data_IF_691375679027
#
_entry.id   IF_691375679027
#
_cell.length_a   1.000
_cell.length_b   1.000
_cell.length_c   1.000
_cell.angle_alpha   90.00
_cell.angle_beta   90.00
_cell.angle_gamma   90.00
#
_symmetry.space_group_name_H-M   'P 1'
#
loop_
_entity.id
_entity.type
_entity.pdbx_description
1 polymer ?
#
# COMPACT_ATOMS: atom_id res chain seq x y z
N UNK A 1 30.75 36.74 -6.32
CA UNK A 1 31.25 35.69 -6.38
C UNK A 1 29.45 34.87 -6.52
N UNK A 2 29.00 34.08 -7.51
CA UNK A 2 27.65 33.89 -8.09
C UNK A 2 27.82 32.53 -7.85
N UNK A 3 26.90 32.40 -6.84
CA UNK A 3 26.36 30.88 -5.60
C UNK A 3 25.90 29.96 -6.97
N UNK A 4 27.04 28.97 -7.21
CA UNK A 4 26.56 27.89 -8.19
C UNK A 4 25.30 27.25 -7.70
N UNK A 5 24.74 27.68 -8.83
CA UNK A 5 23.14 26.41 -8.22
C UNK A 5 23.18 24.99 -7.96
N UNK A 6 22.77 24.73 -7.23
CA UNK A 6 23.20 23.10 -6.79
C UNK A 6 21.96 22.93 -7.87
N UNK A 7 23.50 21.40 -9.09
CA UNK A 7 22.65 20.95 -9.37
C UNK A 7 21.78 19.85 -9.49
N UNK A 8 20.90 20.21 -8.25
CA UNK A 8 19.54 18.84 -8.09
C UNK A 8 18.69 19.31 -8.71
N UNK A 9 17.21 18.62 -9.21
CA UNK A 9 16.13 18.41 -9.27
C UNK A 9 15.31 19.41 -8.47
N UNK A 10 14.64 20.41 -8.43
CA UNK A 10 13.92 21.04 -7.91
C UNK A 10 12.67 20.15 -7.31
N UNK A 11 12.02 20.37 -5.94
CA UNK A 11 10.70 20.15 -5.28
C UNK A 11 10.10 20.76 -4.70
N UNK A 12 9.04 20.57 -4.47
CA UNK A 12 8.11 22.20 -3.72
C UNK A 12 7.11 21.28 -3.18
N UNK A 13 6.11 21.42 -1.68
CA UNK A 13 5.06 21.46 -1.74
C UNK A 13 4.58 22.69 -1.72
N UNK A 14 3.72 23.08 -2.30
CA UNK A 14 3.07 24.08 -2.97
C UNK A 14 1.59 24.12 -1.41
N UNK A 15 1.46 25.68 -1.01
CA UNK A 15 0.38 25.67 0.05
C UNK A 15 -0.47 26.66 -0.56
N UNK A 16 -1.78 26.66 -0.53
CA UNK A 16 -2.39 27.64 -0.91
C UNK A 16 -4.08 27.51 0.23
N UNK A 17 -5.42 28.10 -0.59
CA UNK A 17 -6.70 28.53 -0.13
C UNK A 17 -7.05 26.79 -0.60
N UNK A 18 -7.60 26.14 0.27
CA UNK A 18 -8.18 24.48 0.28
C UNK A 18 -9.35 25.22 -0.95
N UNK A 19 -9.84 26.32 -1.69
CA UNK A 19 -10.99 27.01 -2.35
C UNK A 19 -10.77 26.86 -3.55
N UNK A 20 -9.22 26.54 -3.93
CA UNK A 20 -8.56 26.62 -5.52
C UNK A 20 -8.43 25.32 -6.02
N UNK A 21 -8.93 24.43 -5.12
CA UNK A 21 -9.36 22.90 -5.61
C UNK A 21 -10.78 22.76 -6.24
N UNK A 22 -11.10 24.00 -5.48
CA UNK A 22 -13.04 23.69 -5.98
C UNK A 22 -13.24 24.05 -7.69
N UNK A 23 -13.24 23.56 -7.94
CA UNK A 23 -13.71 23.66 -9.91
C UNK A 23 -14.94 24.69 -10.34
N UNK A 24 -15.84 25.27 -9.40
CA UNK A 24 -17.05 26.00 -9.44
C UNK A 24 -16.13 27.72 -8.89
N UNK A 25 -15.14 27.58 -8.19
CA UNK A 25 -15.03 28.60 -7.44
C UNK A 25 -13.98 29.73 -8.83
N UNK A 26 -14.08 30.53 -9.25
CA UNK A 26 -13.17 31.46 -9.92
C UNK A 26 -11.81 31.75 -9.37
N UNK A 27 -10.83 31.48 -9.83
CA UNK A 27 -9.32 31.40 -8.92
C UNK A 27 -9.43 33.21 -9.36
N UNK A 28 -8.86 34.40 -7.93
CA UNK A 28 -8.45 35.28 -7.57
C UNK A 28 -6.99 35.63 -8.30
N UNK A 29 -6.54 36.55 -8.32
CA UNK A 29 -5.02 37.14 -9.03
C UNK A 29 -4.40 37.36 -7.83
N UNK A 30 -5.22 37.68 -6.78
CA UNK A 30 -4.56 37.88 -5.86
C UNK A 30 -4.39 37.00 -4.86
N UNK A 31 -5.12 35.62 -4.46
CA UNK A 31 -5.04 34.56 -3.78
C UNK A 31 -3.34 34.04 -3.41
N UNK A 32 -3.17 34.13 -2.20
CA UNK A 32 -1.53 33.27 -1.57
C UNK A 32 -1.82 32.42 -2.31
N UNK A 33 -0.39 31.88 -2.80
CA UNK A 33 0.22 30.55 -3.20
C UNK A 33 1.70 30.78 -2.68
N UNK A 34 1.91 29.48 -2.00
CA UNK A 34 3.36 29.09 -1.01
C UNK A 34 3.96 28.36 -1.58
N UNK A 35 5.56 28.45 -2.00
CA UNK A 35 6.30 27.31 -2.56
C UNK A 35 6.90 27.30 -1.11
N UNK A 36 6.94 25.80 -0.91
CA UNK A 36 8.26 25.11 0.49
C UNK A 36 9.11 24.47 -0.27
N UNK A 37 9.82 24.63 -0.28
CA UNK A 37 11.20 23.69 -0.96
C UNK A 37 11.61 22.62 -0.53
N UNK A 38 11.44 21.83 -1.00
CA UNK A 38 12.04 20.12 -0.26
C UNK A 38 13.14 19.77 -0.92
N UNK A 39 13.53 18.74 -0.19
CA UNK A 39 14.88 17.61 -0.59
C UNK A 39 13.55 17.01 -1.48
N UNK A 40 13.91 16.39 -3.07
CA UNK A 40 13.49 15.77 -4.19
C UNK A 40 14.00 14.29 -3.51
N UNK A 41 12.30 13.79 -3.52
CA UNK A 41 12.28 12.49 -3.31
C UNK A 41 12.24 11.23 -4.47
N UNK A 42 12.64 11.75 -5.52
CA UNK A 42 12.59 10.95 -6.67
C UNK A 42 14.24 10.75 -7.20
N UNK A 43 14.52 9.59 -7.59
CA UNK A 43 15.82 9.33 -8.45
C UNK A 43 15.71 9.59 -9.75
N UNK A 44 15.80 8.66 -10.88
CA UNK A 44 15.84 8.54 -12.19
C UNK A 44 14.46 8.60 -12.89
N UNK A 45 13.18 8.08 -11.90
CA UNK A 45 12.04 8.03 -12.38
C UNK A 45 10.93 8.42 -11.52
N UNK A 46 10.08 9.36 -12.26
CA UNK A 46 8.62 9.60 -11.31
C UNK A 46 8.02 9.10 -10.83
N UNK A 47 8.33 9.48 -9.07
CA UNK A 47 8.03 8.32 -8.19
C UNK A 47 6.44 8.47 -8.27
N UNK A 48 5.37 7.14 -7.86
CA UNK A 48 3.95 7.12 -8.02
C UNK A 48 3.50 7.76 -6.64
N UNK A 49 4.12 7.82 -5.75
CA UNK A 49 3.84 8.62 -4.21
C UNK A 49 4.48 9.15 -3.98
N UNK A 50 4.82 10.33 -2.92
CA UNK A 50 5.49 10.88 -2.09
C UNK A 50 4.73 11.14 -0.61
N UNK A 51 6.25 11.04 0.33
CA UNK A 51 5.75 11.26 1.64
C UNK A 51 6.49 12.56 1.75
N UNK A 52 6.25 13.72 2.35
CA UNK A 52 6.80 14.76 2.97
C UNK A 52 6.57 14.96 4.83
N UNK A 53 7.68 14.43 5.24
CA UNK A 53 7.66 14.45 6.87
C UNK A 53 8.24 15.83 7.10
N UNK A 54 7.20 16.76 7.65
CA UNK A 54 7.71 17.47 8.36
C UNK A 54 9.35 18.19 9.28
N UNK A 55 8.83 17.15 10.43
CA UNK A 55 9.91 17.16 11.33
C UNK A 55 11.24 17.07 11.06
N UNK A 56 11.26 16.45 9.53
CA UNK A 56 12.52 15.76 8.58
C UNK A 56 13.14 16.61 7.91
N UNK A 57 12.41 17.52 7.72
CA UNK A 57 12.79 18.63 6.64
C UNK A 57 13.63 19.50 6.38
N UNK A 58 14.14 19.79 8.14
CA UNK A 58 14.99 21.05 8.93
C UNK A 58 14.93 22.51 7.85
N UNK A 59 15.60 23.19 7.87
CA UNK A 59 15.17 24.82 7.13
C UNK A 59 14.99 24.69 5.76
N UNK A 60 13.42 25.14 5.38
CA UNK A 60 13.28 25.64 4.09
C UNK A 60 13.34 26.72 3.81
N UNK A 61 13.55 26.84 2.53
CA UNK A 61 13.24 27.78 1.84
C UNK A 61 11.70 27.81 1.62
N UNK A 62 11.40 29.16 2.04
CA UNK A 62 9.51 29.39 1.34
C UNK A 62 9.48 30.83 0.50
N UNK A 63 8.72 30.53 -0.27
CA UNK A 63 8.42 31.95 -1.31
C UNK A 63 7.15 32.14 -1.44
N UNK A 64 6.50 32.77 -0.95
CA UNK A 64 4.95 33.57 -1.07
C UNK A 64 4.68 34.49 -2.32
N UNK A 65 3.82 33.94 -3.02
CA UNK A 65 3.45 34.64 -4.40
C UNK A 65 1.77 35.02 -3.95
N UNK A 66 1.24 35.65 -5.01
CA UNK A 66 -0.49 35.78 -5.38
C UNK A 66 -0.32 35.21 -6.51
N UNK A 67 -1.24 34.31 -7.21
CA UNK A 67 -2.00 33.68 -8.34
C UNK A 67 -1.67 34.45 -9.55
N UNK A 68 -2.13 35.72 -9.20
CA UNK A 68 -1.24 36.70 -10.50
C UNK A 68 0.29 36.88 -11.04
N UNK A 69 1.21 35.74 -10.40
CA UNK A 69 2.60 35.98 -10.05
C UNK A 69 3.04 37.09 -9.22
N UNK A 70 2.84 38.01 -8.69
CA UNK A 70 3.41 38.83 -7.91
C UNK A 70 3.89 38.59 -6.58
N UNK A 71 5.27 38.99 -6.09
CA UNK A 71 5.65 38.35 -4.75
C UNK A 71 5.54 38.70 -3.63
N UNK A 72 4.78 38.17 -2.54
CA UNK A 72 4.50 38.51 -1.35
C UNK A 72 5.61 39.12 -0.35
N UNK A 73 6.18 37.81 -0.59
CA UNK A 73 7.54 37.38 0.54
C UNK A 73 8.19 35.88 0.14
N UNK A 74 9.62 36.54 1.06
CA UNK A 74 10.51 35.08 1.32
C UNK A 74 11.37 34.88 2.41
N UNK A 75 11.13 33.71 3.33
CA UNK A 75 11.65 33.27 4.09
C UNK A 75 12.40 31.75 4.57
N UNK A 76 13.27 31.70 5.66
CA UNK A 76 13.82 30.28 5.80
C UNK A 76 12.72 29.60 7.02
N UNK A 77 12.19 28.83 7.05
CA UNK A 77 11.23 28.41 7.87
C UNK A 77 11.44 26.60 8.08
N UNK A 78 11.77 26.29 9.29
CA UNK A 78 11.92 25.38 9.98
C UNK A 78 10.79 24.35 9.77
N UNK A 79 11.27 23.12 9.18
CA UNK A 79 10.15 22.06 8.91
C UNK A 79 8.94 21.51 9.70
N UNK A 80 9.74 21.63 10.97
CA UNK A 80 8.67 21.28 11.97
C UNK A 80 7.71 22.40 12.54
N UNK A 81 8.18 24.19 11.85
CA UNK A 81 7.21 24.75 12.51
C UNK A 81 6.38 24.98 10.79
N UNK A 82 6.61 24.48 9.69
CA UNK A 82 5.38 24.67 9.03
C UNK A 82 3.65 24.71 9.00
N UNK A 83 3.72 23.55 9.83
CA UNK A 83 2.09 22.51 10.64
C UNK A 83 2.46 22.47 11.86
N UNK A 84 2.30 23.02 12.89
CA UNK A 84 2.64 23.02 14.03
C UNK A 84 0.71 22.45 14.44
N UNK A 85 1.04 21.69 15.09
CA UNK A 85 -0.81 20.83 15.46
C UNK A 85 -1.58 21.03 14.46
N UNK A 86 -0.64 20.63 12.96
CA UNK A 86 -1.46 20.60 11.93
C UNK A 86 -2.10 21.90 11.05
N UNK A 87 -1.91 23.28 11.64
CA UNK A 87 -2.33 23.88 11.44
C UNK A 87 -1.39 25.16 11.10
N UNK A 88 -1.35 25.90 9.51
CA UNK A 88 -0.31 26.70 9.21
C UNK A 88 0.09 27.30 10.32
N UNK A 89 1.73 27.18 10.37
CA UNK A 89 2.19 27.94 11.83
C UNK A 89 2.84 29.36 11.38
N UNK A 90 2.73 30.49 12.64
CA UNK A 90 2.89 31.79 12.46
C UNK A 90 3.42 32.23 11.40
N UNK A 91 4.67 31.56 11.19
CA UNK A 91 5.65 32.32 10.64
C UNK A 91 5.34 32.17 9.14
N UNK A 92 4.51 31.13 8.61
CA UNK A 92 3.62 30.56 6.74
C UNK A 92 2.38 32.00 7.16
N UNK A 93 2.11 32.12 8.38
CA UNK A 93 0.64 33.30 8.45
C UNK A 93 1.34 34.64 8.11
N UNK A 94 2.32 35.44 8.54
CA UNK A 94 2.85 36.36 8.71
C UNK A 94 2.99 36.62 7.16
N UNK A 95 3.85 35.03 6.24
CA UNK A 95 4.37 35.75 4.98
C UNK A 95 3.11 36.17 4.44
N UNK A 96 1.55 35.88 4.36
CA UNK A 96 0.53 35.88 3.41
C UNK A 96 -0.47 37.08 3.51
N UNK A 97 0.14 37.58 4.88
CA UNK A 97 -1.17 38.55 5.55
C UNK A 97 -2.48 37.73 5.18
N UNK A 98 -2.71 37.20 6.22
CA UNK A 98 -4.12 36.59 6.50
C UNK A 98 -5.58 37.10 6.89
N UNK A 99 -5.04 38.53 7.39
CA UNK A 99 -6.50 39.22 7.05
C UNK A 99 -8.00 38.88 5.54
N UNK A 100 -7.28 38.47 4.65
CA UNK A 100 -7.84 37.84 3.75
C UNK A 100 -7.50 36.55 3.26
N UNK A 101 -6.86 35.63 3.83
CA UNK A 101 -6.76 34.26 3.46
C UNK A 101 -7.37 33.35 4.16
N UNK A 102 -7.67 32.59 3.60
CA UNK A 102 -8.75 31.08 4.11
C UNK A 102 -7.57 30.31 4.61
N UNK A 103 -7.30 29.65 5.74
CA UNK A 103 -6.09 28.72 5.78
C UNK A 103 -5.42 28.38 5.13
N UNK A 104 -4.19 28.42 5.02
CA UNK A 104 -3.06 27.48 4.12
C UNK A 104 -3.34 26.06 4.29
N UNK A 105 -3.30 25.46 3.25
CA UNK A 105 -3.56 23.58 3.31
C UNK A 105 -2.29 23.12 2.05
N UNK A 106 -1.70 22.14 2.14
CA UNK A 106 -1.17 21.91 1.42
C UNK A 106 -1.87 21.28 0.28
N UNK A 107 -2.05 21.90 -1.11
CA UNK A 107 -2.24 21.37 -2.25
C UNK A 107 -1.78 20.44 -3.10
N UNK A 108 -0.80 20.77 -3.51
CA UNK A 108 -0.20 19.53 -4.30
C UNK A 108 1.88 19.60 -3.87
N UNK A 109 1.98 18.46 -4.25
CA UNK A 109 3.71 18.22 -4.47
C UNK A 109 4.42 18.60 -5.80
N UNK A 110 5.40 19.41 -6.32
CA UNK A 110 6.08 19.58 -7.64
C UNK A 110 7.24 19.18 -7.90
N UNK A 111 7.50 18.12 -8.40
CA UNK A 111 8.63 17.81 -9.01
C UNK A 111 9.49 18.09 -10.57
N UNK A 112 10.83 18.68 -10.47
CA UNK A 112 10.85 19.17 -11.69
C UNK A 112 11.75 18.33 -11.97
N UNK A 113 11.49 17.97 -13.59
CA UNK A 113 11.71 17.32 -14.44
C UNK A 113 11.97 17.80 -15.70
N UNK A 114 13.19 17.14 -16.96
CA UNK A 114 13.48 18.14 -18.36
C UNK A 114 11.52 17.91 -18.73
N UNK A 115 11.47 19.04 -19.15
CA UNK A 115 10.30 19.53 -19.98
C UNK A 115 9.13 20.53 -19.08
N UNK A 116 9.11 20.44 -17.52
CA UNK A 116 8.39 21.02 -16.43
C UNK A 116 8.62 20.38 -15.28
N UNK A 117 7.09 20.38 -14.88
CA UNK A 117 6.83 19.91 -13.58
C UNK A 117 5.75 18.57 -13.48
N UNK A 118 6.35 17.47 -12.81
CA UNK A 118 5.61 16.73 -12.56
C UNK A 118 4.69 17.05 -10.80
N UNK A 119 2.84 16.99 -11.35
CA UNK A 119 2.22 17.16 -10.50
C UNK A 119 1.27 15.84 -9.47
N UNK A 120 1.40 16.17 -7.91
CA UNK A 120 1.01 15.04 -7.23
C UNK A 120 -0.01 15.68 -6.17
N UNK A 121 -1.29 15.33 -6.74
CA UNK A 121 -2.36 15.68 -5.89
C UNK A 121 -2.21 15.02 -4.21
N UNK A 122 -2.69 16.25 -3.31
CA UNK A 122 -2.68 15.63 -1.78
C UNK A 122 -3.82 14.42 -1.91
N UNK A 123 -3.45 13.41 -0.65
CA UNK A 123 -4.10 12.23 -0.76
C UNK A 123 -4.31 12.26 0.90
N UNK A 124 -2.80 12.24 1.59
CA UNK A 124 -3.75 12.29 3.14
C UNK A 124 -2.90 13.68 3.43
N UNK A 125 -3.51 14.19 4.71
CA UNK A 125 -2.54 15.43 5.90
C UNK A 125 -2.51 14.81 7.37
N UNK A 126 -1.21 14.73 7.49
CA UNK A 126 -1.59 14.01 9.07
C UNK A 126 -0.62 15.30 9.71
N UNK A 127 -0.55 15.17 11.00
CA UNK A 127 0.24 16.42 11.90
C UNK A 127 1.63 16.65 11.40
N UNK A 128 2.47 15.21 11.15
CA UNK A 128 3.59 14.81 10.81
C UNK A 128 4.05 14.27 9.40
N UNK A 129 3.36 14.52 8.57
CA UNK A 129 3.61 14.39 7.27
C UNK A 129 2.10 14.91 6.39
N UNK A 130 2.56 14.35 5.05
CA UNK A 130 1.51 14.62 3.96
C UNK A 130 1.68 13.63 2.87
N UNK A 131 0.54 12.83 2.26
CA UNK A 131 1.03 12.37 1.13
C UNK A 131 0.42 12.49 -0.07
N UNK A 132 1.54 12.50 -1.24
CA UNK A 132 0.70 13.01 -2.44
C UNK A 132 1.02 11.57 -3.22
N UNK A 133 0.26 11.82 -4.46
CA UNK A 133 0.23 10.85 -5.97
C UNK A 133 -0.01 11.64 -7.03
N UNK A 134 0.44 11.17 -7.68
CA UNK A 134 1.03 11.69 -9.15
C UNK A 134 -0.19 11.68 -10.02
N UNK A 135 -0.61 13.12 -10.47
CA UNK A 135 -1.91 13.28 -11.54
C UNK A 135 -1.73 13.46 -12.38
N UNK A 136 -0.30 13.52 -13.12
CA UNK A 136 0.22 14.10 -14.58
C UNK A 136 1.38 12.66 -15.24
N UNK A 137 0.92 12.20 -15.92
CA UNK A 137 1.55 11.72 -16.80
C UNK A 137 3.23 12.43 -17.00
N UNK A 138 2.62 13.62 -18.29
CA UNK A 138 3.80 14.14 -18.48
C UNK A 138 4.28 15.04 -17.76
N UNK A 139 5.63 15.86 -17.76
CA UNK A 139 5.86 16.88 -16.81
C UNK A 139 4.66 18.05 -17.98
N UNK A 140 4.19 19.03 -16.69
CA UNK A 140 3.39 20.40 -17.07
C UNK A 140 4.18 21.35 -16.55
N UNK A 141 3.81 22.90 -17.64
CA UNK A 141 4.96 24.14 -17.28
C UNK A 141 6.03 24.22 -17.53
N UNK A 142 6.17 25.21 -18.02
CA UNK A 142 7.91 25.47 -18.34
C UNK A 142 8.63 26.46 -17.97
N UNK A 143 9.81 27.13 -17.29
CA UNK A 143 10.42 27.82 -16.97
C UNK A 143 10.46 27.72 -15.18
N UNK A 144 10.84 29.04 -14.59
CA UNK A 144 10.39 29.00 -13.06
C UNK A 144 9.30 28.50 -12.65
N UNK A 145 9.63 28.04 -11.08
CA UNK A 145 8.21 27.67 -11.03
C UNK A 145 7.67 28.73 -9.98
N UNK A 146 7.85 29.89 -9.82
CA UNK A 146 7.65 31.16 -9.36
C UNK A 146 6.78 31.90 -10.45
N UNK A 147 6.77 31.73 -11.67
CA UNK A 147 5.75 32.41 -12.77
C UNK A 147 4.46 31.49 -12.66
N UNK A 148 4.33 30.40 -11.89
CA UNK A 148 3.29 29.14 -12.01
C UNK A 148 2.43 28.73 -13.20
N UNK A 149 3.69 28.32 -14.10
CA UNK A 149 2.98 28.58 -15.49
C UNK A 149 2.08 26.86 -15.04
N UNK A 150 2.35 26.16 -14.39
CA UNK A 150 1.81 24.80 -13.84
C UNK A 150 0.27 24.99 -13.15
N UNK A 151 0.23 26.28 -12.41
CA UNK A 151 -0.80 26.17 -11.72
C UNK A 151 -2.09 25.88 -12.28
N UNK A 152 -2.27 26.06 -13.12
CA UNK A 152 -3.83 25.86 -14.03
C UNK A 152 -3.98 24.29 -14.56
N UNK A 153 -2.89 23.84 -15.07
CA UNK A 153 -2.63 22.97 -15.45
C UNK A 153 -2.91 21.54 -14.12
N UNK A 154 -2.36 22.02 -13.37
CA UNK A 154 -2.05 21.21 -11.70
C UNK A 154 -3.33 21.15 -11.44
N UNK A 155 -4.29 22.18 -11.17
CA UNK A 155 -5.73 22.48 -10.73
C UNK A 155 -6.37 21.39 -11.62
N UNK A 156 -6.48 21.63 -12.91
CA UNK A 156 -7.25 20.80 -14.01
C UNK A 156 -6.95 19.06 -13.94
N UNK A 157 -5.50 18.92 -13.94
CA UNK A 157 -5.21 17.00 -13.76
C UNK A 157 -5.71 16.89 -11.93
N UNK A 158 -5.97 17.49 -10.86
CA UNK A 158 -6.68 17.32 -9.49
C UNK A 158 -7.96 17.39 -9.92
N UNK A 159 -8.68 18.43 -10.67
CA UNK A 159 -10.48 18.12 -10.35
C UNK A 159 -10.40 16.50 -11.42
N UNK A 160 -9.60 16.02 -12.85
CA UNK A 160 -10.46 15.46 -13.69
C UNK A 160 -9.86 14.07 -12.86
N UNK A 161 -9.04 14.22 -11.77
CA UNK A 161 -8.21 12.91 -10.67
C UNK A 161 -9.51 12.74 -9.43
N UNK A 162 -9.73 13.68 -9.12
CA UNK A 162 -10.64 13.47 -7.96
C UNK A 162 -12.12 12.74 -8.12
N UNK A 163 -12.36 12.30 -8.89
CA UNK A 163 -13.39 10.98 -8.61
C UNK A 163 -12.54 9.59 -7.90
N UNK A 164 -11.20 9.40 -8.71
CA UNK A 164 -10.41 8.27 -8.15
C UNK A 164 -9.67 8.78 -6.65
N UNK A 165 -9.15 9.85 -6.50
CA UNK A 165 -8.67 9.98 -5.64
C UNK A 165 -9.53 9.98 -4.21
N UNK A 166 -10.68 10.31 -4.42
CA UNK A 166 -12.18 10.30 -3.11
C UNK A 166 -12.78 9.16 -3.20
N UNK A 167 -12.44 8.12 -4.67
CA UNK A 167 -12.48 6.61 -4.02
C UNK A 167 -11.50 5.82 -3.99
N UNK A 168 -11.16 4.96 -2.92
CA UNK A 168 -9.99 4.35 -2.88
C UNK A 168 -10.08 2.73 -3.50
N UNK A 169 -10.99 2.53 -3.81
CA UNK A 169 -11.36 1.37 -4.94
C UNK A 169 -10.92 1.55 -6.48
N UNK A 170 -11.02 3.16 -7.14
CA UNK A 170 -11.23 3.12 -8.66
C UNK A 170 -9.58 3.30 -8.38
N UNK A 171 -8.81 3.62 -7.68
CA UNK A 171 -7.30 3.63 -8.65
C UNK A 171 -6.49 2.47 -7.73
N UNK A 172 -7.09 1.48 -7.12
CA UNK A 172 -6.53 0.09 -6.77
C UNK A 172 -6.40 -0.61 -8.25
N UNK A 173 -5.71 -1.20 -8.85
CA UNK A 173 -5.48 -2.23 -9.96
C UNK A 173 -4.83 -3.71 -9.85
N UNK A 174 -5.85 -4.47 -9.89
CA UNK A 174 -4.81 -5.76 -9.62
C UNK A 174 -4.07 -6.40 -10.95
N UNK A 175 -2.58 -6.15 -11.12
CA UNK A 175 -2.69 -7.40 -12.27
C UNK A 175 -2.13 -8.61 -11.93
N UNK A 176 -1.88 -9.63 -12.67
CA UNK A 176 -1.99 -10.57 -12.30
C UNK A 176 -3.90 -11.12 -11.94
N UNK A 177 -4.91 -10.67 -12.55
CA UNK A 177 -6.05 -11.07 -12.32
C UNK A 177 -6.10 -12.89 -11.77
N UNK A 178 -6.71 -13.57 -11.13
CA UNK A 178 -7.01 -15.01 -11.12
C UNK A 178 -5.56 -15.86 -10.72
N UNK A 179 -4.40 -14.80 -10.55
CA UNK A 179 -3.32 -15.23 -9.72
C UNK A 179 -3.10 -14.83 -8.93
N UNK A 180 -2.19 -15.24 -7.72
CA UNK A 180 -1.70 -15.49 -6.49
C UNK A 180 -0.48 -15.59 -6.54
N UNK A 181 0.00 -14.40 -6.29
CA UNK A 181 2.10 -14.60 -6.37
C UNK A 181 2.68 -14.14 -4.85
N UNK A 182 3.00 -15.22 -4.72
CA UNK A 182 3.63 -15.29 -3.35
C UNK A 182 4.55 -16.32 -2.78
N UNK A 183 5.42 -15.37 -1.84
CA UNK A 183 6.18 -16.30 -1.32
C UNK A 183 5.77 -16.79 0.59
N UNK A 184 6.44 -17.84 0.68
CA UNK A 184 6.31 -18.22 2.19
C UNK A 184 7.66 -18.65 2.95
N UNK A 185 7.72 -18.54 4.26
CA UNK A 185 8.46 -18.89 5.15
C UNK A 185 7.97 -19.89 6.22
N UNK A 186 8.52 -20.62 6.99
CA UNK A 186 8.23 -21.61 8.06
C UNK A 186 9.00 -20.86 8.76
N UNK A 187 8.15 -19.84 10.10
CA UNK A 187 9.00 -19.66 11.41
C UNK A 187 9.22 -20.54 12.10
N UNK A 188 10.69 -20.77 12.63
CA UNK A 188 10.89 -21.66 13.52
C UNK A 188 12.10 -21.75 14.54
N UNK A 189 11.90 -20.99 15.83
CA UNK A 189 10.91 -21.30 16.84
C UNK A 189 9.48 -20.28 16.10
N UNK A 190 8.64 -20.55 16.09
CA UNK A 190 7.49 -19.84 15.97
C UNK A 190 7.14 -18.55 16.77
N UNK A 191 7.72 -17.16 16.27
CA UNK A 191 7.09 -16.11 17.15
C UNK A 191 6.05 -16.10 17.82
N UNK A 192 5.88 -14.89 19.07
CA UNK A 192 4.70 -14.32 18.95
C UNK A 192 4.67 -13.87 18.15
N UNK A 193 3.20 -14.14 17.29
CA UNK A 193 3.06 -13.41 16.40
C UNK A 193 2.07 -11.99 16.30
N UNK A 194 1.84 -11.28 17.52
CA UNK A 194 1.29 -10.15 17.97
C UNK A 194 2.59 -9.01 18.12
N UNK A 195 3.66 -9.68 18.71
CA UNK A 195 4.64 -8.98 19.06
C UNK A 195 5.62 -8.60 17.88
N UNK A 196 5.71 -9.79 17.29
CA UNK A 196 6.57 -9.99 15.82
C UNK A 196 5.82 -8.92 14.63
N UNK A 197 4.53 -9.16 14.41
CA UNK A 197 3.99 -8.04 13.61
C UNK A 197 4.13 -6.28 14.42
N UNK A 198 3.90 -6.34 15.32
CA UNK A 198 4.11 -4.62 15.94
C UNK A 198 5.54 -4.09 15.29
N UNK A 199 6.60 -5.05 15.76
CA UNK A 199 8.25 -5.00 15.21
C UNK A 199 8.20 -4.82 14.08
N UNK A 200 7.44 -5.47 12.59
CA UNK A 200 7.47 -5.29 11.49
C UNK A 200 6.74 -4.16 11.03
N UNK A 201 5.97 -3.76 11.71
CA UNK A 201 5.24 -2.53 11.07
C UNK A 201 6.00 -1.49 11.72
N UNK A 202 6.66 -1.46 12.87
CA UNK A 202 7.70 -0.26 13.29
C UNK A 202 9.15 -0.05 12.30
N UNK A 203 9.50 -1.70 11.81
CA UNK A 203 10.38 -1.70 10.80
C UNK A 203 10.24 -0.74 9.63
N UNK A 204 8.81 -0.97 9.17
CA UNK A 204 8.54 -0.36 8.03
C UNK A 204 8.37 1.20 8.27
N UNK A 205 7.93 1.42 9.23
CA UNK A 205 7.84 2.95 9.91
C UNK A 205 8.87 3.64 9.73
N UNK A 206 9.64 2.98 10.51
CA UNK A 206 11.07 3.33 10.50
C UNK A 206 12.30 3.48 9.66
N UNK A 207 11.58 2.99 7.95
CA UNK A 207 12.08 3.04 7.07
C UNK A 207 13.12 1.80 6.14
N UNK A 208 13.02 0.86 7.25
CA UNK A 208 14.12 -0.15 7.08
C UNK A 208 14.30 -0.81 6.03
N UNK A 209 12.84 -0.55 5.25
CA UNK A 209 12.79 -1.28 3.92
C UNK A 209 12.86 -0.09 3.09
N UNK A 210 13.91 -0.28 2.14
CA UNK A 210 14.57 1.16 1.39
C UNK A 210 13.19 0.98 0.14
N UNK A 211 12.73 2.34 -0.37
CA UNK A 211 11.64 2.85 -0.92
C UNK A 211 10.53 2.10 -1.19
N UNK A 212 10.37 1.49 0.15
CA UNK A 212 8.97 1.18 0.79
C UNK A 212 8.44 2.15 2.06
N UNK A 213 6.92 1.84 2.01
CA UNK A 213 6.74 2.24 3.37
C UNK A 213 5.13 1.72 3.99
N UNK A 214 4.75 1.72 5.05
CA UNK A 214 3.26 1.45 5.63
C UNK A 214 2.30 1.81 4.19
N UNK A 215 1.46 0.84 4.35
CA UNK A 215 0.60 1.46 2.59
C UNK A 215 -0.37 2.70 3.33
N UNK A 216 -0.83 3.54 2.04
CA UNK A 216 -1.45 4.63 2.75
C UNK A 216 -2.52 4.67 3.84
N UNK A 217 -3.32 4.01 4.08
CA UNK A 217 -3.89 3.67 6.01
C UNK A 217 -3.88 2.97 6.60
N UNK A 218 -2.33 2.73 6.51
CA UNK A 218 -1.40 2.26 7.37
C UNK A 218 -2.37 0.98 8.38
N UNK A 219 -3.07 0.25 7.71
CA UNK A 219 -4.26 -0.40 8.16
C UNK A 219 -3.16 -1.70 8.61
N UNK A 220 -3.71 -1.89 9.81
CA UNK A 220 -3.13 -3.20 10.44
C UNK A 220 -4.04 -4.03 11.22
N UNK A 221 -4.58 -4.94 10.17
CA UNK A 221 -5.61 -6.17 10.14
C UNK A 221 -5.41 -7.22 10.86
N UNK A 222 -6.06 -7.66 11.81
CA UNK A 222 -5.89 -9.37 12.36
C UNK A 222 -7.42 -10.01 11.91
N UNK A 223 -7.44 -11.07 11.45
CA UNK A 223 -7.83 -11.91 10.74
C UNK A 223 -7.83 -13.24 11.35
N UNK A 224 -9.38 -13.56 12.38
CA UNK A 224 -9.31 -14.44 13.58
C UNK A 224 -10.32 -15.40 12.75
N UNK A 225 -10.16 -16.90 12.01
CA UNK A 225 -11.03 -17.40 11.24
C UNK A 225 -10.98 -18.93 11.18
N UNK A 226 -12.43 -19.80 11.67
CA UNK A 226 -12.01 -21.64 11.51
C UNK A 226 -11.91 -21.20 10.29
N UNK A 227 -11.16 -22.52 9.55
CA UNK A 227 -11.15 -22.81 8.46
C UNK A 227 -11.65 -24.50 7.75
N UNK A 228 -12.47 -24.43 6.91
CA UNK A 228 -12.86 -25.51 6.20
C UNK A 228 -11.90 -25.85 5.27
N UNK A 229 -11.03 -26.87 4.89
CA UNK A 229 -10.44 -27.03 3.65
C UNK A 229 -10.76 -28.07 3.07
N UNK A 230 -11.05 -28.48 1.98
CA UNK A 230 -11.60 -29.55 1.13
C UNK A 230 -10.10 -30.17 0.38
N UNK A 231 -9.25 -30.98 -0.21
CA UNK A 231 -8.36 -31.19 -0.86
C UNK A 231 -9.07 -31.68 -1.71
N UNK A 232 -8.94 -30.89 -2.85
CA UNK A 232 -9.82 -31.33 -4.56
C UNK A 232 -8.83 -32.50 -5.45
N UNK A 233 -9.09 -33.68 -5.28
CA UNK A 233 -8.46 -34.72 -6.03
C UNK A 233 -8.46 -34.71 -7.42
N UNK A 234 -9.45 -34.23 -8.13
CA UNK A 234 -10.02 -34.38 -9.28
C UNK A 234 -11.56 -33.78 -9.77
N UNK A 235 -11.76 -33.60 -10.94
CA UNK A 235 -11.58 -34.31 -12.01
C UNK A 235 -9.54 -33.50 -12.51
N UNK A 236 -8.90 -33.65 -12.99
CA UNK A 236 -7.37 -33.24 -13.40
C UNK A 236 -7.39 -32.17 -13.33
N UNK A 237 -7.93 -31.20 -13.79
CA UNK A 237 -7.67 -29.72 -14.43
C UNK A 237 -8.34 -29.10 -13.16
N UNK A 238 -8.90 -29.60 -12.22
CA UNK A 238 -10.00 -29.19 -11.00
C UNK A 238 -8.20 -29.53 -9.80
N UNK A 239 -7.43 -29.89 -9.61
CA UNK A 239 -6.85 -30.76 -8.89
C UNK A 239 -6.10 -28.97 -8.05
N UNK A 240 -6.28 -29.55 -6.41
CA UNK A 240 -5.75 -27.93 -5.39
C UNK A 240 -6.50 -28.43 -4.65
N UNK A 241 -7.38 -26.88 -4.12
CA UNK A 241 -8.22 -27.14 -3.09
C UNK A 241 -9.13 -26.28 -2.65
N UNK A 242 -10.43 -26.01 -2.41
CA UNK A 242 -11.72 -25.16 -1.87
C UNK A 242 -11.64 -25.15 -0.63
N UNK A 243 -11.92 -23.82 -0.27
CA UNK A 243 -11.88 -23.53 1.48
C UNK A 243 -13.41 -22.41 1.86
N UNK A 244 -13.99 -22.74 2.22
CA UNK A 244 -14.79 -22.20 2.80
C UNK A 244 -14.53 -20.70 3.99
N UNK A 245 -14.37 -19.75 3.69
CA UNK A 245 -13.92 -18.96 4.63
C UNK A 245 -15.70 -18.31 4.89
N UNK A 246 -15.68 -17.82 6.37
CA UNK A 246 -16.81 -17.14 6.65
C UNK A 246 -16.73 -15.57 6.40
N UNK A 247 -17.65 -15.04 6.43
CA UNK A 247 -18.01 -13.50 6.52
C UNK A 247 -19.09 -12.74 7.50
N UNK A 248 -18.78 -11.26 7.35
CA UNK A 248 -19.26 -10.41 8.34
C UNK A 248 -20.82 -10.44 8.55
N UNK A 249 -21.41 -10.71 6.99
CA UNK A 249 -22.87 -10.65 6.78
C UNK A 249 -23.22 -11.72 6.54
N UNK A 250 -23.06 -12.72 7.18
CA UNK A 250 -23.50 -14.34 7.05
C UNK A 250 -23.14 -14.52 5.56
N UNK A 251 -23.04 -16.41 5.59
CA UNK A 251 -22.50 -16.33 4.42
C UNK A 251 -20.99 -16.67 4.25
N UNK A 252 -20.47 -17.99 3.25
CA UNK A 252 -19.23 -17.83 2.69
C UNK A 252 -18.99 -16.98 2.01
N UNK A 253 -16.99 -17.10 1.68
CA UNK A 253 -16.90 -17.23 0.53
C UNK A 253 -16.26 -18.74 0.13
N UNK A 254 -16.61 -19.21 -1.13
CA UNK A 254 -15.60 -20.39 -1.30
C UNK A 254 -14.37 -19.67 -2.11
N UNK A 255 -12.96 -19.73 -1.69
CA UNK A 255 -11.70 -19.82 -2.09
C UNK A 255 -11.42 -21.02 -2.58
N UNK A 256 -11.06 -21.25 -4.53
CA UNK A 256 -10.53 -22.31 -4.86
C UNK A 256 -9.12 -21.62 -5.44
N UNK A 257 -8.20 -22.54 -5.06
CA UNK A 257 -6.74 -22.53 -5.57
C UNK A 257 -6.31 -23.77 -6.30
N UNK A 258 -6.16 -23.49 -7.40
CA UNK A 258 -5.92 -25.02 -8.67
C UNK A 258 -4.00 -24.78 -8.65
N UNK A 259 -3.37 -25.94 -8.45
CA UNK A 259 -1.99 -26.73 -8.12
C UNK A 259 -1.93 -28.12 -7.75
N UNK A 260 -0.78 -28.87 -8.59
CA UNK A 260 -0.49 -30.20 -8.40
C UNK A 260 0.66 -30.40 -7.02
N UNK A 261 1.41 -29.23 -7.68
CA UNK A 261 2.75 -28.97 -6.37
C UNK A 261 2.66 -27.76 -6.08
N UNK A 262 3.12 -27.50 -4.34
CA UNK A 262 3.47 -25.87 -3.63
C UNK A 262 4.24 -25.18 -4.68
N UNK A 263 3.76 -23.89 -5.09
CA UNK A 263 4.44 -22.93 -5.70
C UNK A 263 4.37 -21.54 -5.71
N UNK A 264 5.23 -20.86 -6.42
CA UNK A 264 4.91 -19.13 -6.14
C UNK A 264 3.91 -18.65 -6.82
N UNK A 265 3.44 -19.39 -8.06
CA UNK A 265 2.37 -18.55 -8.51
C UNK A 265 0.81 -19.64 -8.60
N UNK A 266 -0.22 -19.35 -8.30
CA UNK A 266 -0.86 -19.84 -8.01
C UNK A 266 -2.38 -19.26 -8.81
N UNK A 267 -2.90 -19.94 -9.62
CA UNK A 267 -4.48 -19.82 -9.82
C UNK A 267 -5.29 -19.71 -8.64
N UNK A 268 -5.58 -18.45 -8.56
CA UNK A 268 -7.00 -18.00 -7.28
C UNK A 268 -7.98 -17.91 -8.11
N UNK A 269 -9.20 -18.51 -7.35
CA UNK A 269 -10.84 -17.59 -7.74
C UNK A 269 -11.43 -17.12 -6.02
N UNK A 270 -11.98 -16.63 -6.28
CA UNK A 270 -13.35 -15.92 -4.54
C UNK A 270 -15.02 -16.06 -5.17
N UNK A 271 -15.72 -16.86 -5.15
CA UNK A 271 -16.91 -16.75 -5.26
C UNK A 271 -17.74 -16.44 -3.77
N UNK A 272 -17.86 -15.06 -3.76
CA UNK A 272 -18.75 -14.64 -2.51
C UNK A 272 -20.00 -15.12 -2.75
N UNK A 273 -20.98 -14.90 -1.54
CA UNK A 273 -22.01 -14.79 -0.85
C UNK A 273 -22.85 -16.13 -0.83
N UNK A 274 -22.48 -17.09 -0.83
CA UNK A 274 -22.67 -18.26 -1.03
C UNK A 274 -22.97 -18.75 0.58
N UNK A 275 -24.90 -18.56 0.41
CA UNK A 275 -25.88 -19.21 1.91
C UNK A 275 -25.67 -20.55 2.05
N UNK A 276 -24.82 -20.86 2.75
CA UNK A 276 -24.42 -22.27 2.94
C UNK A 276 -23.74 -22.53 4.42
N UNK A 277 -24.33 -23.74 4.86
CA UNK A 277 -24.27 -24.38 6.17
C UNK A 277 -22.62 -25.29 5.98
N UNK A 278 -21.76 -25.60 7.07
CA UNK A 278 -20.37 -26.34 6.91
C UNK A 278 -21.07 -28.12 6.59
N UNK A 279 -21.98 -28.08 7.52
CA UNK A 279 -22.52 -30.05 6.99
C UNK A 279 -22.53 -29.97 5.57
N UNK A 280 -22.90 -28.73 4.82
CA UNK A 280 -23.38 -28.68 3.31
C UNK A 280 -22.22 -28.64 2.48
N UNK A 281 -21.24 -28.27 3.18
CA UNK A 281 -19.59 -27.83 2.08
C UNK A 281 -19.46 -29.25 1.75
N UNK A 282 -19.12 -30.46 1.55
CA UNK A 282 -18.70 -31.04 0.91
C UNK A 282 -19.32 -31.91 -0.06
N UNK A 283 -21.22 -31.76 0.55
CA UNK A 283 -22.00 -32.41 -0.41
C UNK A 283 -22.05 -31.01 -1.86
N UNK A 284 -22.00 -30.02 -1.37
CA UNK A 284 -22.39 -28.92 -2.37
C UNK A 284 -20.47 -28.94 -3.17
N UNK A 285 -19.35 -28.56 -2.91
CA UNK A 285 -18.27 -29.32 -3.92
C UNK A 285 -18.27 -30.42 -4.60
N UNK A 286 -19.42 -31.88 -4.26
CA UNK A 286 -19.13 -32.66 -5.22
C UNK A 286 -20.44 -32.51 -6.06
N UNK A 287 -21.66 -32.40 -5.48
CA UNK A 287 -23.07 -32.21 -6.63
C UNK A 287 -22.99 -31.10 -7.08
N UNK A 288 -22.65 -29.51 -6.82
CA UNK A 288 -22.87 -28.67 -7.55
C UNK A 288 -21.97 -28.45 -8.22
N UNK A 289 -20.83 -28.29 -7.93
CA UNK A 289 -19.44 -28.45 -8.44
C UNK A 289 -19.15 -29.62 -9.68
N UNK A 290 -19.20 -30.73 -9.00
CA UNK A 290 -18.74 -31.79 -9.63
C UNK A 290 -17.41 -32.30 -9.32
N UNK A 291 -17.11 -31.94 -8.25
CA UNK A 291 -15.65 -32.04 -7.35
C UNK A 291 -15.04 -33.17 -6.57
N UNK A 292 -14.03 -34.25 -6.87
CA UNK A 292 -13.61 -35.17 -6.12
C UNK A 292 -13.02 -34.36 -5.16
N UNK A 293 -13.34 -34.29 -3.45
CA UNK A 293 -13.03 -34.06 -2.59
C UNK A 293 -12.78 -34.54 -1.29
N UNK A 294 -11.63 -34.13 -0.09
CA UNK A 294 -11.27 -34.89 0.47
C UNK A 294 -11.61 -33.51 1.49
N UNK A 295 -12.55 -34.24 2.56
CA UNK A 295 -12.63 -33.17 3.74
C UNK A 295 -10.97 -33.50 4.76
N UNK A 296 -10.63 -31.92 4.83
CA UNK A 296 -9.60 -31.76 5.63
C UNK A 296 -9.73 -31.21 7.32
N UNK A 297 -8.88 -31.82 8.26
CA UNK A 297 -8.91 -31.38 9.55
C UNK A 297 -9.33 -29.66 9.58
N UNK A 298 -10.81 -29.58 9.80
CA UNK A 298 -10.59 -28.33 10.87
C UNK A 298 -9.56 -27.21 11.65
N UNK A 299 -9.07 -26.01 11.12
CA UNK A 299 -8.21 -25.47 11.71
C UNK A 299 -8.48 -24.03 11.98
N UNK A 300 -7.83 -23.57 13.18
CA UNK A 300 -8.16 -21.87 13.55
C UNK A 300 -7.02 -21.35 12.90
N UNK A 301 -7.48 -20.10 12.20
CA UNK A 301 -6.19 -19.46 11.69
C UNK A 301 -6.28 -18.11 12.22
N UNK A 302 -5.16 -17.26 12.83
CA UNK A 302 -5.46 -15.84 12.84
C UNK A 302 -3.97 -15.50 12.68
N UNK A 303 -4.75 -14.47 11.57
CA UNK A 303 -3.59 -13.65 10.37
C UNK A 303 -3.60 -12.67 11.21
N UNK A 304 -1.93 -11.88 11.40
CA UNK A 304 -1.43 -10.34 11.49
C UNK A 304 -1.38 -9.81 9.91
N UNK A 305 -1.82 -8.91 9.28
CA UNK A 305 -2.30 -8.56 8.11
C UNK A 305 -1.27 -6.81 7.93
N UNK A 306 -0.08 -6.87 7.22
CA UNK A 306 0.89 -5.65 7.29
C UNK A 306 0.86 -5.32 5.67
N UNK A 307 0.25 -4.13 5.69
CA UNK A 307 0.62 -3.65 3.91
C UNK A 307 1.93 -2.81 3.86
N UNK A 308 2.35 -2.90 3.07
CA UNK A 308 3.72 -2.06 2.26
C UNK A 308 3.27 -1.61 1.03
N UNK A 309 3.95 -0.20 0.45
CA UNK A 309 3.31 0.20 -0.80
C UNK A 309 5.00 0.81 -1.15
N UNK A 310 5.19 0.35 -2.50
CA UNK A 310 6.46 0.93 -3.11
C UNK A 310 6.26 2.37 -3.42
N UNK A 311 7.02 3.08 -3.57
CA UNK A 311 6.88 4.99 -3.41
C UNK A 311 7.05 4.96 -4.93
N UNK A 312 7.81 3.92 -5.17
CA UNK A 312 8.15 4.22 -7.22
C UNK A 312 7.08 3.93 -8.24
N UNK A 313 6.36 2.37 -7.73
CA UNK A 313 5.37 2.15 -8.50
C UNK A 313 4.01 2.04 -8.12
N UNK A 314 3.72 2.43 -6.71
CA UNK A 314 2.50 2.20 -5.78
C UNK A 314 2.34 0.63 -6.24
N UNK A 315 2.95 -0.04 -5.98
CA UNK A 315 2.46 -1.51 -5.83
C UNK A 315 2.21 -1.90 -4.63
N UNK A 316 1.59 -2.68 -3.82
CA UNK A 316 0.90 -2.89 -2.08
C UNK A 316 1.36 -4.68 -2.20
N UNK A 317 2.01 -4.71 -1.46
CA UNK A 317 2.47 -5.88 -0.80
C UNK A 317 1.41 -6.52 0.64
N UNK A 318 1.13 -7.14 0.55
CA UNK A 318 1.46 -8.17 2.03
C UNK A 318 2.32 -8.64 2.66
N UNK A 319 2.38 -8.30 3.98
CA UNK A 319 3.16 -9.04 4.72
C UNK A 319 2.46 -9.77 5.58
N UNK A 320 2.62 -11.42 5.82
CA UNK A 320 1.41 -11.27 6.86
C UNK A 320 1.75 -12.73 7.60
N UNK A 321 1.90 -12.46 8.80
CA UNK A 321 2.03 -13.28 10.03
C UNK A 321 0.89 -14.43 10.24
N UNK A 322 1.05 -15.62 9.97
CA UNK A 322 0.22 -16.46 10.47
C UNK A 322 0.42 -17.61 11.26
N UNK A 323 -0.76 -18.24 12.38
CA UNK A 323 -0.70 -19.47 13.33
C UNK A 323 -1.68 -19.75 12.89
N UNK A 324 -2.19 -21.34 12.11
CA UNK A 324 -2.85 -22.17 12.33
C UNK A 324 -2.86 -23.55 13.48
N UNK A 325 -3.91 -24.00 13.57
CA UNK A 325 -4.05 -24.70 14.50
C UNK A 325 -5.15 -25.65 14.34
N UNK A 326 -4.99 -26.85 14.67
CA UNK A 326 -6.03 -28.00 14.66
C UNK A 326 -6.74 -27.85 15.41
N UNK A 327 -8.22 -27.64 15.24
CA UNK A 327 -9.15 -27.85 16.22
C UNK A 327 -9.13 -28.90 17.02
N UNK A 328 -9.00 -30.21 16.62
CA UNK A 328 -9.05 -31.24 17.39
C UNK A 328 -7.43 -31.93 17.94
N UNK A 329 -6.59 -31.04 17.71
CA UNK A 329 -5.25 -31.05 18.05
C UNK A 329 -4.53 -29.87 18.36
N UNK A 330 -4.65 -28.53 19.19
CA UNK A 330 -4.16 -27.28 19.00
C UNK A 330 -2.74 -27.52 19.28
N UNK A 331 -2.17 -28.21 19.79
CA UNK A 331 -0.63 -28.47 19.63
C UNK A 331 0.28 -28.63 18.05
N UNK A 332 -0.74 -29.43 17.11
CA UNK A 332 0.01 -29.11 15.39
C UNK A 332 -0.65 -27.81 15.36
N UNK A 333 0.44 -27.02 15.10
CA UNK A 333 0.59 -25.48 14.56
C UNK A 333 1.77 -25.25 13.58
N UNK A 334 1.45 -24.60 12.40
CA UNK A 334 1.80 -24.31 11.56
C UNK A 334 2.36 -22.88 11.91
N UNK A 335 3.64 -22.32 11.66
CA UNK A 335 3.89 -20.74 11.99
C UNK A 335 4.08 -20.37 10.84
N UNK A 336 3.77 -18.92 10.04
CA UNK A 336 4.34 -18.94 8.26
C UNK A 336 4.40 -17.38 8.66
N UNK A 337 5.08 -17.22 8.00
CA UNK A 337 4.98 -15.33 7.12
C UNK A 337 4.82 -15.63 5.54
N UNK A 338 3.80 -15.16 5.20
CA UNK A 338 3.57 -15.06 3.76
C UNK A 338 3.86 -13.44 3.46
N UNK A 339 4.57 -13.39 1.84
CA UNK A 339 4.54 -12.33 1.53
C UNK A 339 3.52 -12.10 0.22
N UNK A 340 3.18 -11.35 -0.11
CA UNK A 340 1.89 -11.53 -1.53
C UNK A 340 1.83 -9.92 -2.17
N UNK A 341 1.95 -10.35 -3.53
CA UNK A 341 1.42 -9.38 -4.35
C UNK A 341 0.11 -9.14 -4.19
N UNK A 342 -0.33 -8.08 -3.71
CA UNK A 342 -2.05 -7.32 -3.50
C UNK A 342 -2.69 -6.42 -4.40
N UNK A 343 -2.09 -5.52 -4.85
CA UNK A 343 -2.80 -4.48 -5.97
C UNK A 343 -1.53 -3.44 -6.20
N UNK A 344 -2.01 -2.73 -7.10
CA UNK A 344 -1.23 -1.29 -7.69
C UNK A 344 -2.33 -0.08 -7.42
N UNK A 345 -1.39 0.48 -6.47
CA UNK A 345 -2.36 2.23 -6.78
C UNK A 345 -1.65 2.97 -8.10
N UNK A 346 -2.91 3.53 -8.67
CA UNK A 346 -2.75 3.96 -10.40
C UNK A 346 -3.58 4.88 -10.53
N UNK A 347 -3.74 6.26 -10.14
CA UNK A 347 -4.43 7.21 -10.63
C UNK A 347 -4.14 7.25 -12.29
N UNK A 348 -3.20 7.34 -12.60
CA UNK A 348 -2.48 7.07 -14.39
C UNK A 348 -2.96 6.11 -14.57
N UNK A 349 -3.25 5.56 -15.99
CA UNK A 349 -3.28 4.27 -16.54
C UNK A 349 -1.52 4.47 -16.73
N UNK A 350 -0.60 3.34 -15.98
CA UNK A 350 0.24 2.91 -16.57
C UNK A 350 0.13 1.59 -17.28
N UNK A 351 1.00 1.15 -18.07
CA UNK A 351 1.63 0.44 -18.93
C UNK A 351 2.41 -0.76 -17.61
N UNK A 352 1.90 -1.33 -17.16
CA UNK A 352 2.32 -1.75 -15.81
C UNK A 352 3.52 -2.80 -16.14
N UNK A 353 4.89 -2.40 -16.15
CA UNK A 353 5.47 -3.91 -16.48
C UNK A 353 5.33 -4.92 -14.84
N UNK A 354 4.90 -6.45 -15.46
CA UNK A 354 5.08 -7.30 -14.90
C UNK A 354 6.28 -7.39 -13.96
N UNK A 355 7.28 -7.43 -14.45
CA UNK A 355 8.56 -7.48 -14.04
C UNK A 355 8.63 -6.37 -13.23
N UNK A 356 7.95 -5.68 -12.83
CA UNK A 356 8.69 -4.17 -11.54
C UNK A 356 7.97 -5.08 -10.25
N UNK A 357 6.68 -5.57 -10.66
CA UNK A 357 6.16 -6.76 -9.27
C UNK A 357 7.40 -7.49 -8.85
N UNK A 358 7.50 -8.44 -10.03
CA UNK A 358 8.61 -9.88 -9.13
C UNK A 358 9.73 -9.27 -8.79
N UNK A 359 10.27 -7.54 -9.51
CA UNK A 359 11.44 -6.87 -8.93
C UNK A 359 11.73 -6.77 -7.73
N UNK A 360 10.01 -5.87 -7.14
CA UNK A 360 10.32 -5.35 -6.14
C UNK A 360 9.69 -6.62 -4.93
N UNK A 361 8.77 -7.86 -5.25
CA UNK A 361 9.14 -8.64 -4.62
C UNK A 361 10.19 -9.61 -3.87
N UNK A 362 11.06 -9.40 -5.23
CA UNK A 362 12.49 -10.36 -5.35
C UNK A 362 13.36 -9.30 -3.64
N UNK A 363 13.11 -8.21 -4.13
CA UNK A 363 13.55 -6.96 -3.31
C UNK A 363 13.02 -6.98 -1.54
N UNK A 364 11.48 -7.15 -1.03
CA UNK A 364 11.04 -7.57 -0.26
C UNK A 364 11.58 -8.89 0.23
N UNK A 365 11.74 -9.93 -0.16
CA UNK A 365 11.84 -11.10 -0.15
C UNK A 365 13.48 -11.06 0.52
N UNK A 366 14.12 -10.68 0.08
CA UNK A 366 15.94 -10.38 0.69
C UNK A 366 16.03 -9.93 2.11
N UNK A 367 15.01 -8.80 1.67
CA UNK A 367 14.89 -8.09 2.71
C UNK A 367 14.43 -8.61 4.18
N UNK A 368 13.14 -9.30 4.14
CA UNK A 368 12.73 -9.79 4.88
C UNK A 368 13.28 -11.20 5.57
N UNK A 369 13.81 -12.21 4.69
CA UNK A 369 14.74 -13.35 4.90
C UNK A 369 15.93 -12.66 5.94
N UNK A 370 16.49 -11.55 5.96
CA UNK A 370 17.01 -10.91 6.62
C UNK A 370 16.87 -10.63 8.03
N UNK A 371 15.54 -9.59 7.71
CA UNK A 371 14.80 -9.50 9.09
C UNK A 371 14.13 -10.39 10.09
N UNK A 372 13.58 -11.55 9.55
CA UNK A 372 13.30 -12.93 10.34
C UNK A 372 14.59 -13.33 10.82
N UNK A 373 15.50 -13.62 10.16
CA UNK A 373 16.59 -14.06 10.63
C UNK A 373 17.66 -13.60 11.68
N UNK A 374 17.30 -12.02 12.14
CA UNK A 374 18.24 -11.03 13.07
C UNK A 374 17.38 -11.12 13.44
N UNK A 375 16.22 -11.82 14.06
CA UNK A 375 15.48 -11.71 14.67
C UNK A 375 14.82 -13.39 15.45
N UNK A 376 16.45 -14.01 15.24
CA UNK A 376 15.93 -15.69 15.64
C UNK A 376 14.98 -16.53 14.97
N UNK A 377 14.40 -15.99 14.03
CA UNK A 377 13.34 -16.97 13.50
C UNK A 377 13.85 -17.29 12.87
N UNK A 378 14.38 -18.92 12.40
CA UNK A 378 14.69 -19.34 11.40
C UNK A 378 13.94 -19.61 10.34
N UNK A 379 14.02 -18.19 9.23
CA UNK A 379 13.06 -18.49 7.87
C UNK A 379 13.72 -19.05 6.82
N UNK A 380 13.39 -20.48 6.52
CA UNK A 380 13.41 -21.27 5.95
C UNK A 380 12.30 -20.46 4.68
N UNK A 381 12.89 -20.22 3.34
CA UNK A 381 11.84 -19.76 2.25
C UNK A 381 11.58 -21.34 1.59
N UNK A 382 10.28 -21.16 1.44
CA UNK A 382 9.03 -22.26 0.90
C UNK A 382 8.36 -22.22 0.44
N UNK A 383 7.64 -22.98 -0.18
CA UNK A 383 6.38 -23.00 -1.15
C UNK A 383 5.44 -24.05 -0.12
N UNK A 384 5.52 -24.39 0.76
CA UNK A 384 4.63 -24.81 1.88
C UNK A 384 3.34 -24.54 2.20
N UNK A 385 2.40 -25.49 1.48
CA UNK A 385 0.53 -24.70 1.72
C UNK A 385 0.30 -25.04 3.14
N UNK A 386 -0.55 -24.04 3.36
CA UNK A 386 -1.80 -24.95 4.37
C UNK A 386 -2.47 -26.29 3.73
N UNK A 387 -2.38 -26.73 2.38
CA UNK A 387 -2.99 -28.34 2.24
C UNK A 387 -1.97 -29.25 2.84
N UNK A 388 -0.54 -28.72 2.55
CA UNK A 388 0.52 -29.55 2.45
C UNK A 388 0.79 -29.82 4.05
N UNK A 389 0.33 -28.84 4.88
CA UNK A 389 0.50 -28.99 6.44
C UNK A 389 -0.79 -29.99 6.87
N UNK A 390 -2.06 -29.93 6.42
CA UNK A 390 -3.00 -30.63 6.52
C UNK A 390 -2.50 -32.12 6.39
N UNK A 391 -2.24 -32.44 4.82
CA UNK A 391 -1.85 -33.86 4.65
C UNK A 391 -0.79 -34.27 5.45
N UNK A 392 -0.07 -33.86 5.59
CA UNK A 392 1.39 -34.08 6.81
C UNK A 392 0.83 -34.69 8.26
N UNK A 393 0.15 -33.35 8.38
CA UNK A 393 -0.84 -33.87 9.67
C UNK A 393 -1.58 -34.97 9.96
N UNK A 394 -2.34 -35.37 9.01
CA UNK A 394 -2.92 -36.91 8.54
C UNK A 394 -1.99 -38.05 8.55
N UNK A 395 -1.14 -37.61 8.33
CA UNK A 395 -0.08 -39.14 7.95
C UNK A 395 0.05 -38.97 9.45
N UNK A 396 0.85 -38.14 9.76
CA UNK A 396 1.87 -38.44 11.58
C UNK A 396 0.45 -38.35 12.60
N UNK A 397 -0.99 -37.90 11.97
CA UNK A 397 -2.04 -38.53 13.02
C UNK A 397 -3.00 -38.64 12.45
N UNK A 398 -3.27 -40.34 12.44
CA UNK A 398 -4.57 -40.44 11.79
C UNK A 398 -5.79 -40.61 11.85
N UNK A 399 -5.93 -40.38 13.16
CA UNK A 399 -6.60 -40.03 14.45
C UNK A 399 -7.83 -38.81 14.00
N UNK A 400 -7.06 -37.87 13.05
CA UNK A 400 -7.27 -36.97 12.74
C UNK A 400 -8.36 -36.29 11.65
N UNK A 401 -8.13 -37.73 10.94
CA UNK A 401 -8.92 -38.12 9.25
C UNK A 401 -10.59 -37.87 10.41
N UNK A 402 -11.58 -37.24 10.05
CA UNK A 402 -13.23 -37.52 10.75
C UNK A 402 -13.34 -38.70 9.46
N UNK A 403 -14.20 -39.60 10.79
CA UNK A 403 -14.68 -40.94 10.10
C UNK A 403 -15.39 -40.42 8.69
#
# INVERSE_FOLDING_TARGET
>A
MLSEKPSGRGAWVVLGGVHLLNRTAPRRPDEPIVLVRVPPQEACRPATTVIVRWNTLGPCQVEALRTGGSRLGAAIIDGGELFPDAIAGPALRDLVDTKAAPGLVPLCYLSEHPGGYHTYAQIRFHPEDACFVRTTREPVGHGPVEELRWLDTMLAAHAESAMALNNHLRYFRKHFAGTELEFKYNLNPAPDIWAASMELLKALHDGQLEGFRPEYREEFQIHHTENHLFDVTGPEPEIGYASFIPTVTAGHVLKRKWFTEDTFARREELTPGLDITPDRFETFLREDLGLQVRAMPPFQRVRYDIQCESLRTGHVYGIFLDRCALLAAPDVVLSQCELEYLRSRSVLDHDHDQDEVLTEMKQIDRWLCQYLASHGWAAEHTFYSKRSFLRDAITLRPDLTTP
#
